data_IF_542210718716
#
_entry.id   IF_542210718716
#
_cell.length_a   1.000
_cell.length_b   1.000
_cell.length_c   1.000
_cell.angle_alpha   90.00
_cell.angle_beta   90.00
_cell.angle_gamma   90.00
#
_symmetry.space_group_name_H-M   'P 1'
#
loop_
_entity.id
_entity.type
_entity.pdbx_description
1 polymer ?
#
# COMPACT_ATOMS: atom_id res chain seq x y z
N UNK A 1 -5.36 6.75 14.24
CA UNK A 1 -6.01 5.31 13.79
C UNK A 1 -4.86 4.43 13.49
N UNK A 2 -5.11 3.49 14.00
CA UNK A 2 -3.79 2.20 13.67
C UNK A 2 -4.06 1.75 12.54
N UNK A 3 -2.65 1.91 11.98
CA UNK A 3 -2.35 1.46 10.97
C UNK A 3 -1.76 -0.08 11.06
N UNK A 4 -1.76 -0.48 9.64
CA UNK A 4 -2.19 -1.98 9.04
C UNK A 4 -0.60 -2.62 9.80
N UNK A 5 -0.79 -3.69 10.54
CA UNK A 5 0.47 -4.22 10.53
C UNK A 5 1.01 -4.74 9.36
N UNK A 6 2.00 -4.32 8.78
CA UNK A 6 2.45 -5.51 7.62
C UNK A 6 3.60 -6.32 7.66
N UNK A 7 4.35 -7.03 6.61
CA UNK A 7 5.21 -8.28 6.75
C UNK A 7 6.52 -7.26 6.78
N UNK A 8 6.77 -6.42 6.30
CA UNK A 8 8.12 -5.47 6.58
C UNK A 8 7.75 -4.77 8.10
N UNK A 9 7.05 -3.96 9.00
CA UNK A 9 7.14 -3.74 9.72
C UNK A 9 7.05 -4.96 10.71
N UNK A 10 6.49 -6.07 10.74
CA UNK A 10 6.60 -7.60 11.13
C UNK A 10 8.26 -7.96 11.22
N UNK A 11 9.07 -7.67 10.18
CA UNK A 11 10.65 -8.16 9.96
C UNK A 11 11.54 -7.27 10.95
N UNK A 12 10.76 -6.12 10.40
CA UNK A 12 11.58 -4.43 11.38
C UNK A 12 11.83 -4.75 12.28
N UNK A 13 10.81 -4.83 13.27
CA UNK A 13 10.41 -5.68 14.88
C UNK A 13 10.93 -6.23 15.22
N UNK A 14 11.04 -7.88 14.54
CA UNK A 14 11.77 -9.06 14.77
C UNK A 14 13.32 -8.80 14.63
N UNK A 15 13.87 -8.08 13.80
CA UNK A 15 15.11 -7.41 13.51
C UNK A 15 15.41 -6.97 14.87
N UNK A 16 14.95 -5.89 15.05
CA UNK A 16 15.03 -4.57 16.12
C UNK A 16 15.35 -5.20 17.62
N UNK A 17 13.97 -6.46 17.74
CA UNK A 17 14.71 -6.96 19.17
C UNK A 17 15.43 -8.15 19.04
N UNK A 18 16.23 -9.05 17.43
CA UNK A 18 17.11 -9.82 17.96
C UNK A 18 18.47 -8.97 17.86
N UNK A 19 18.14 -7.39 17.14
CA UNK A 19 19.81 -7.04 17.20
C UNK A 19 21.06 -7.47 18.46
N UNK A 20 19.92 -7.57 19.67
CA UNK A 20 21.41 -7.21 20.72
C UNK A 20 22.05 -8.79 20.86
N UNK A 21 21.27 -9.68 20.34
CA UNK A 21 21.65 -11.68 20.14
C UNK A 21 22.37 -11.61 19.28
N UNK A 22 22.09 -11.14 18.08
CA UNK A 22 22.48 -11.34 16.50
C UNK A 22 24.08 -11.65 16.96
N UNK A 23 24.72 -12.62 16.25
CA UNK A 23 25.78 -13.35 15.71
C UNK A 23 26.16 -12.85 14.73
N UNK A 24 27.58 -13.11 14.12
CA UNK A 24 27.89 -13.13 13.09
C UNK A 24 27.20 -14.00 11.87
N UNK A 25 26.61 -15.17 12.46
CA UNK A 25 26.15 -16.65 11.93
C UNK A 25 24.45 -16.43 12.24
N UNK A 26 23.94 -15.22 12.77
CA UNK A 26 22.38 -14.82 12.68
C UNK A 26 22.14 -13.68 12.45
N UNK A 27 22.54 -12.80 11.61
CA UNK A 27 23.28 -11.16 11.19
C UNK A 27 21.57 -10.44 11.26
N UNK A 28 19.86 -11.85 10.66
CA UNK A 28 18.79 -10.86 10.44
C UNK A 28 18.11 -12.28 10.54
N UNK A 29 16.50 -11.56 10.54
CA UNK A 29 15.51 -12.70 10.13
C UNK A 29 14.91 -12.28 8.71
N UNK A 30 15.07 -13.05 7.94
CA UNK A 30 14.41 -13.01 6.27
C UNK A 30 12.91 -13.74 6.82
N UNK A 31 12.17 -13.63 4.98
CA UNK A 31 11.19 -14.23 4.81
C UNK A 31 11.42 -15.39 3.80
N UNK A 32 11.16 -16.76 4.19
CA UNK A 32 11.32 -17.68 2.83
C UNK A 32 10.05 -17.99 2.84
N UNK A 33 9.58 -18.32 1.02
CA UNK A 33 8.33 -18.81 0.76
C UNK A 33 8.95 -20.50 0.37
N UNK A 34 8.23 -21.54 0.76
CA UNK A 34 8.22 -23.04 0.67
C UNK A 34 7.25 -23.20 -0.62
N UNK A 35 8.46 -23.94 -1.55
CA UNK A 35 7.66 -24.15 -2.94
C UNK A 35 7.11 -25.42 -2.90
N UNK A 36 5.95 -25.65 -3.71
CA UNK A 36 5.18 -26.95 -3.54
C UNK A 36 5.68 -28.43 -3.78
N UNK A 37 7.74 -27.99 -3.95
CA UNK A 37 8.90 -29.27 -3.87
C UNK A 37 9.29 -29.28 -2.60
N UNK A 38 9.49 -28.50 -1.92
CA UNK A 38 9.50 -28.29 -0.69
C UNK A 38 10.86 -27.49 -0.47
N UNK A 39 11.30 -27.06 -1.59
CA UNK A 39 12.09 -26.05 -1.59
C UNK A 39 12.04 -24.31 -1.16
N UNK A 40 12.58 -24.27 -0.30
CA UNK A 40 12.74 -23.10 0.58
C UNK A 40 13.54 -21.54 -0.23
N UNK A 41 12.50 -20.77 -0.83
CA UNK A 41 13.65 -19.75 -1.56
C UNK A 41 13.24 -18.55 -0.55
N UNK A 42 14.46 -17.35 -0.68
CA UNK A 42 14.18 -16.02 -0.74
C UNK A 42 12.91 -14.91 -0.79
N UNK A 43 11.91 -15.00 0.01
CA UNK A 43 10.70 -13.82 -0.24
C UNK A 43 11.84 -12.44 -1.01
N UNK A 44 11.68 -12.09 -2.72
CA UNK A 44 11.88 -10.78 -2.83
C UNK A 44 11.31 -10.01 -2.63
N UNK A 45 12.01 -8.33 -2.32
CA UNK A 45 11.60 -7.25 -1.94
C UNK A 45 10.23 -7.02 -2.80
N UNK A 46 9.76 -7.26 -4.10
CA UNK A 46 8.52 -7.06 -4.78
C UNK A 46 7.40 -7.87 -3.98
N UNK A 47 7.80 -9.13 -3.96
CA UNK A 47 6.94 -9.55 -3.09
C UNK A 47 6.77 -9.01 -1.73
N UNK A 48 7.69 -9.07 -0.85
CA UNK A 48 7.06 -8.49 0.35
C UNK A 48 5.89 -6.98 -0.12
N UNK A 49 6.98 -5.87 -0.83
CA UNK A 49 6.27 -5.02 -1.19
C UNK A 49 4.64 -5.58 -1.31
N UNK A 50 4.16 -6.59 -1.81
CA UNK A 50 2.75 -7.01 -2.43
C UNK A 50 1.95 -7.60 -1.36
N UNK A 51 3.17 -8.09 -0.43
CA UNK A 51 2.28 -8.46 0.43
C UNK A 51 1.95 -7.85 1.55
N UNK A 52 2.50 -6.75 1.54
CA UNK A 52 2.26 -5.61 2.72
C UNK A 52 1.21 -4.37 1.86
N UNK A 53 0.94 -4.72 0.80
CA UNK A 53 -0.09 -4.13 -0.08
C UNK A 53 -1.10 -4.94 0.36
N UNK A 54 -1.13 -5.87 0.23
CA UNK A 54 -2.28 -6.86 0.58
C UNK A 54 -3.09 -6.55 2.06
N UNK A 55 -2.00 -6.89 3.10
CA UNK A 55 -2.22 -5.94 4.06
C UNK A 55 -2.73 -5.23 4.70
N UNK A 56 -2.33 -3.96 3.87
CA UNK A 56 -2.87 -2.47 4.41
C UNK A 56 -4.64 -2.70 3.34
N UNK A 57 -4.86 -3.14 1.83
CA UNK A 57 -5.92 -3.72 0.99
C UNK A 57 -6.84 -4.08 2.40
N UNK A 58 -6.46 -5.19 3.01
CA UNK A 58 -7.15 -6.35 3.67
C UNK A 58 -7.80 -5.02 5.22
N UNK A 59 -6.97 -4.59 5.83
CA UNK A 59 -6.62 -3.47 6.80
C UNK A 59 -8.13 -2.62 6.51
N UNK A 60 -7.96 -1.99 5.76
CA UNK A 60 -8.83 -0.50 5.46
C UNK A 60 -10.30 -1.41 5.12
N UNK A 61 -10.41 -2.32 4.54
CA UNK A 61 -11.73 -2.83 3.97
C UNK A 61 -12.19 -3.76 5.22
N UNK A 62 -11.68 -3.63 6.23
CA UNK A 62 -12.19 -4.48 7.46
C UNK A 62 -12.39 -3.11 8.35
N UNK A 63 -11.75 -2.13 8.24
CA UNK A 63 -12.45 -0.61 9.04
C UNK A 63 -13.27 -0.48 8.27
N UNK A 64 -13.27 0.30 7.09
CA UNK A 64 -14.28 0.34 6.32
C UNK A 64 -15.72 -0.46 6.44
N UNK A 65 -15.43 -1.44 6.53
CA UNK A 65 -16.86 -2.31 7.00
C UNK A 65 -17.02 -1.86 7.98
N UNK A 66 -17.02 -1.05 8.70
CA UNK A 66 -17.70 -0.73 10.21
C UNK A 66 -18.32 0.48 9.78
N UNK A 67 -18.36 1.58 8.80
CA UNK A 67 -18.22 2.76 8.47
C UNK A 67 -19.41 2.64 8.17
N UNK A 68 -20.34 3.48 8.73
CA UNK A 68 -21.65 4.10 7.71
C UNK A 68 -21.70 5.07 6.70
N UNK A 69 -22.20 4.92 5.81
CA UNK A 69 -22.31 5.93 4.60
C UNK A 69 -21.83 6.90 4.84
N UNK A 70 -21.50 7.81 5.85
CA UNK A 70 -21.40 9.47 5.78
C UNK A 70 -19.77 8.93 6.51
N UNK A 71 -19.52 8.56 6.94
CA UNK A 71 -18.09 8.23 7.54
C UNK A 71 -17.10 7.32 6.11
N UNK A 72 -17.71 6.86 5.46
CA UNK A 72 -17.37 6.57 3.82
C UNK A 72 -16.59 7.26 3.43
N UNK A 73 -17.70 8.57 3.20
CA UNK A 73 -17.05 9.65 2.14
C UNK A 73 -16.26 10.69 2.85
N UNK A 74 -16.46 10.77 4.38
CA UNK A 74 -15.16 11.03 5.01
C UNK A 74 -14.11 10.52 4.71
N UNK A 75 -14.11 9.45 5.13
CA UNK A 75 -12.60 8.55 5.10
C UNK A 75 -12.18 8.67 3.75
N UNK A 76 -12.81 8.65 2.30
CA UNK A 76 -12.42 8.54 1.10
C UNK A 76 -11.70 10.14 1.28
N UNK A 77 -12.56 11.14 1.54
CA UNK A 77 -12.02 12.60 1.48
C UNK A 77 -10.40 12.62 1.69
N UNK A 78 -10.49 12.17 3.08
CA UNK A 78 -9.26 11.94 4.11
C UNK A 78 -8.39 11.31 3.60
N UNK A 79 -8.57 9.82 2.92
CA UNK A 79 -7.13 9.13 2.06
C UNK A 79 -6.79 10.29 0.98
N UNK A 80 -7.46 10.41 0.02
CA UNK A 80 -7.88 11.19 -0.92
C UNK A 80 -6.93 12.61 -0.24
N UNK A 81 -6.87 13.00 0.21
CA UNK A 81 -5.77 14.79 0.31
C UNK A 81 -4.42 13.99 1.07
N UNK A 82 -4.31 13.05 1.63
CA UNK A 82 -3.65 12.54 2.16
C UNK A 82 -2.67 11.65 1.02
N UNK A 83 -2.99 11.07 0.33
CA UNK A 83 -2.51 10.87 -1.23
C UNK A 83 -2.02 12.18 -1.87
N UNK A 84 -3.12 13.23 -2.26
CA UNK A 84 -2.70 14.19 -3.38
C UNK A 84 -1.13 15.17 -1.74
N UNK A 85 -1.38 15.33 -1.00
CA UNK A 85 -0.06 15.89 -0.48
C UNK A 85 1.32 14.97 -0.15
N UNK A 86 0.76 13.58 -0.71
CA UNK A 86 1.97 12.81 -0.58
C UNK A 86 2.87 12.88 -2.03
N UNK A 87 1.96 13.11 -3.12
CA UNK A 87 1.96 13.46 -4.14
C UNK A 87 2.28 14.67 -4.57
N UNK A 88 2.13 15.35 -4.26
CA UNK A 88 2.94 16.62 -3.82
C UNK A 88 4.67 17.21 -3.59
N UNK A 89 4.72 16.03 -2.17
CA UNK A 89 5.81 16.06 -1.32
C UNK A 89 7.03 14.77 -2.51
N UNK A 90 6.69 14.30 -3.54
CA UNK A 90 7.37 12.69 -4.40
C UNK A 90 7.11 12.12 -3.54
N UNK A 91 6.29 11.77 -2.94
CA UNK A 91 6.28 10.84 -2.21
C UNK A 91 5.44 9.94 -2.72
N UNK A 92 5.73 9.21 -4.19
CA UNK A 92 4.91 8.48 -4.73
C UNK A 92 4.36 6.95 -3.90
N UNK A 93 5.01 6.29 -3.49
CA UNK A 93 4.62 5.16 -2.67
C UNK A 93 3.69 5.39 -1.55
N UNK A 94 3.61 6.21 -1.02
CA UNK A 94 3.11 6.81 0.43
C UNK A 94 1.47 7.42 -0.68
N UNK A 95 1.44 7.82 -1.66
CA UNK A 95 0.56 8.75 -2.28
C UNK A 95 -0.58 7.47 -2.86
N UNK A 96 0.15 6.47 -3.51
CA UNK A 96 -0.29 5.41 -4.30
C UNK A 96 -1.06 4.32 -3.03
N UNK A 97 -0.68 4.25 -1.44
CA UNK A 97 -1.04 3.67 -0.79
C UNK A 97 -2.55 4.44 -0.18
N UNK A 98 -2.20 5.46 -0.16
CA UNK A 98 -3.31 6.18 0.22
C UNK A 98 -4.44 6.55 -0.60
N UNK A 99 -4.50 6.62 -1.89
CA UNK A 99 -5.36 6.24 -3.14
C UNK A 99 -5.91 4.86 -2.96
N UNK A 100 -5.47 3.56 -3.10
CA UNK A 100 -5.65 2.33 -2.79
C UNK A 100 -6.72 2.36 -1.21
N UNK A 101 -6.33 3.08 -0.28
CA UNK A 101 -7.12 2.69 0.82
C UNK A 101 -8.55 3.85 0.57
N UNK A 102 -8.16 5.03 -0.48
CA UNK A 102 -9.74 5.25 -0.46
C UNK A 102 -10.43 4.74 -1.71
N UNK A 103 -9.76 3.86 -2.02
CA UNK A 103 -10.51 2.89 -3.07
C UNK A 103 -11.35 1.59 -2.51
N UNK A 104 -11.04 1.18 -1.55
CA UNK A 104 -11.63 0.02 -0.76
C UNK A 104 -12.82 0.93 -0.07
N UNK A 105 -13.17 2.31 0.08
CA UNK A 105 -14.17 3.12 1.14
C UNK A 105 -15.10 3.26 -0.22
N UNK A 106 -15.06 3.07 -1.41
CA UNK A 106 -16.11 3.65 -2.27
C UNK A 106 -16.94 3.36 -1.90
N UNK A 107 -18.32 3.72 -1.86
CA UNK A 107 -19.88 3.06 -2.01
C UNK A 107 -20.57 3.47 -3.61
N UNK A 108 -20.71 2.82 -4.05
CA UNK A 108 -21.38 3.25 -5.63
C UNK A 108 -22.98 3.43 -5.53
N UNK A 109 -23.49 3.22 -3.57
CA UNK A 109 -24.90 3.31 -4.01
C UNK A 109 -25.67 2.23 -4.65
N UNK A 110 -26.92 2.51 -4.54
CA UNK A 110 -28.07 1.61 -5.62
C UNK A 110 -28.85 2.00 -6.64
N UNK A 111 -28.63 3.26 -6.98
CA UNK A 111 -29.19 4.03 -8.03
C UNK A 111 -28.34 4.27 -9.16
N UNK A 112 -28.74 4.22 -10.73
CA UNK A 112 -27.54 4.33 -11.25
C UNK A 112 -27.03 5.61 -11.42
N UNK A 113 -27.83 6.79 -10.91
CA UNK A 113 -26.95 8.33 -10.80
C UNK A 113 -26.12 7.90 -9.23
N UNK A 114 -26.39 7.42 -8.67
CA UNK A 114 -25.35 7.24 -7.61
C UNK A 114 -24.22 6.31 -8.30
N UNK A 115 -24.16 5.58 -9.11
CA UNK A 115 -23.15 4.85 -9.74
C UNK A 115 -22.26 5.65 -10.40
N UNK A 116 -22.87 5.96 -11.01
CA UNK A 116 -22.27 7.17 -11.88
C UNK A 116 -21.43 8.48 -11.22
N UNK A 117 -22.18 8.96 -10.37
CA UNK A 117 -21.35 10.03 -9.39
C UNK A 117 -20.30 9.46 -9.07
N UNK A 118 -20.44 8.38 -8.31
CA UNK A 118 -19.30 7.56 -7.77
C UNK A 118 -18.35 7.55 -8.53
N UNK A 119 -18.02 6.73 -9.43
CA UNK A 119 -17.77 6.95 -10.93
C UNK A 119 -16.48 8.14 -11.33
N UNK A 120 -17.79 8.86 -11.72
CA UNK A 120 -17.08 10.42 -12.24
C UNK A 120 -15.94 11.18 -11.11
N UNK A 121 -16.72 11.35 -9.96
CA UNK A 121 -16.27 11.78 -8.82
C UNK A 121 -14.96 11.62 -8.11
N UNK A 122 -15.03 10.07 -7.76
CA UNK A 122 -14.36 9.25 -6.74
C UNK A 122 -13.37 8.69 -7.67
N UNK A 123 -14.18 6.98 -8.36
CA UNK A 123 -13.41 6.32 -9.05
C UNK A 123 -12.28 6.57 -9.71
N UNK A 124 -12.34 7.50 -11.00
CA UNK A 124 -11.89 7.78 -12.16
C UNK A 124 -10.78 8.92 -11.51
N UNK A 125 -10.89 10.04 -10.99
CA UNK A 125 -9.93 10.70 -10.40
C UNK A 125 -8.97 9.62 -9.52
N UNK A 126 -9.19 8.82 -8.58
CA UNK A 126 -8.05 8.24 -7.52
C UNK A 126 -7.54 7.27 -8.41
N UNK A 127 -8.33 6.47 -9.53
CA UNK A 127 -7.48 5.38 -10.43
C UNK A 127 -6.29 6.51 -11.41
N UNK A 128 -6.67 7.13 -11.68
CA UNK A 128 -5.59 8.12 -12.04
C UNK A 128 -4.76 8.86 -11.49
N UNK A 129 -5.09 9.15 -10.35
CA UNK A 129 -3.66 9.81 -9.75
C UNK A 129 -3.30 8.27 -9.10
N UNK A 130 -3.49 7.31 -8.42
CA UNK A 130 -3.00 5.68 -8.65
C UNK A 130 -1.99 5.14 -9.62
N UNK A 131 -2.43 5.70 -11.07
CA UNK A 131 -1.89 5.25 -12.32
C UNK A 131 -0.69 6.47 -12.43
N UNK A 132 -0.37 7.37 -12.24
CA UNK A 132 0.64 8.50 -11.91
C UNK A 132 1.33 8.73 -11.07
N UNK A 133 1.01 7.57 -9.74
CA UNK A 133 2.14 7.27 -9.30
C UNK A 133 2.86 6.37 -9.75
N UNK A 134 2.57 4.89 -10.44
CA UNK A 134 2.77 4.00 -10.79
C UNK A 134 3.84 4.53 -12.03
N UNK A 135 3.14 5.69 -12.64
CA UNK A 135 4.34 5.85 -13.78
C UNK A 135 5.59 6.75 -13.07
N UNK A 136 5.37 7.38 -12.30
CA UNK A 136 6.59 8.15 -11.63
C UNK A 136 7.63 7.63 -10.67
N UNK A 137 6.93 6.34 -9.90
CA UNK A 137 7.58 5.04 -9.34
C UNK A 137 8.96 4.83 -10.55
N UNK A 138 7.89 4.33 -11.56
CA UNK A 138 8.95 3.79 -13.10
C UNK A 138 9.82 4.19 -13.50
N UNK A 139 9.59 6.05 -13.57
CA UNK A 139 10.51 6.75 -14.30
C UNK A 139 11.79 7.01 -13.16
N UNK A 140 11.02 7.33 -12.29
CA UNK A 140 12.09 7.75 -11.12
C UNK A 140 13.37 6.92 -11.10
N UNK A 141 12.99 5.05 -11.26
CA UNK A 141 13.56 4.03 -11.31
C UNK A 141 14.60 4.16 -12.28
N UNK A 142 14.04 4.49 -13.69
CA UNK A 142 14.93 4.78 -14.90
C UNK A 142 15.81 5.94 -15.07
N UNK A 143 15.80 7.15 -14.28
CA UNK A 143 16.61 8.20 -13.50
C UNK A 143 17.53 7.73 -12.72
N UNK A 144 17.63 6.62 -11.72
CA UNK A 144 18.17 6.24 -11.01
C UNK A 144 19.63 5.06 -11.53
N UNK A 145 19.28 4.61 -12.42
CA UNK A 145 19.93 3.49 -13.36
C UNK A 145 20.62 4.41 -14.30
N UNK A 146 20.48 5.40 -15.09
CA UNK A 146 21.27 6.50 -16.24
C UNK A 146 22.41 6.99 -15.03
N UNK A 147 21.71 7.15 -13.72
CA UNK A 147 23.71 7.70 -12.59
C UNK A 147 24.52 7.10 -12.73
N UNK A 148 24.28 5.50 -12.94
CA UNK A 148 25.41 4.44 -12.80
C UNK A 148 26.38 3.90 -13.58
N UNK A 149 26.08 4.63 -14.72
CA UNK A 149 26.72 4.38 -16.20
C UNK A 149 28.35 5.61 -15.96
#
# INVERSE_FOLDING_TARGET
MPEAYTVSKMLSTINEVMAPVATDLCGSVTLQRKTENGIMLNTSEKEIAYLDTKARVKHSAQQVAQLDKSAKVHWVATQRQAGNDAFHKGNYHQAAEAYIQALTALDFGSTTEEKIACQQKLQIPLTCNLAACMLMMEVALGLVSCHRV
#
